data_IF_489085374563
#
_entry.id   IF_489085374563
#
_cell.length_a   1.000
_cell.length_b   1.000
_cell.length_c   1.000
_cell.angle_alpha   90.00
_cell.angle_beta   90.00
_cell.angle_gamma   90.00
#
_symmetry.space_group_name_H-M   'P 1'
#
loop_
_entity.id
_entity.type
_entity.pdbx_description
1 polymer ?
#
# COMPACT_ATOMS: atom_id res chain seq x y z
N UNK A 1 29.93 -35.32 41.63
CA UNK A 1 30.72 -35.25 40.59
C UNK A 1 30.39 -36.28 39.48
N UNK A 2 30.20 -35.74 38.05
CA UNK A 2 29.86 -36.44 36.70
C UNK A 2 29.93 -38.03 36.75
N UNK A 3 28.21 -38.26 36.20
CA UNK A 3 27.76 -39.18 35.75
C UNK A 3 26.51 -39.97 35.95
N UNK A 4 25.71 -40.12 35.07
CA UNK A 4 24.46 -40.96 35.24
C UNK A 4 23.74 -40.13 33.97
N UNK A 5 23.13 -39.64 32.28
CA UNK A 5 23.04 -41.14 32.01
C UNK A 5 21.26 -40.93 31.26
N UNK A 6 20.55 -41.07 30.65
CA UNK A 6 19.31 -41.29 30.04
C UNK A 6 18.95 -40.04 29.48
N UNK A 7 18.87 -39.88 27.58
CA UNK A 7 18.03 -39.98 26.85
C UNK A 7 17.04 -40.17 26.83
N UNK A 8 15.89 -40.11 26.23
CA UNK A 8 14.62 -39.72 25.60
C UNK A 8 13.57 -38.99 26.47
N UNK A 9 12.54 -37.90 25.87
CA UNK A 9 11.70 -37.82 26.09
C UNK A 9 11.34 -36.52 24.83
N UNK A 10 11.16 -36.84 23.67
CA UNK A 10 9.92 -36.67 23.07
C UNK A 10 9.60 -35.12 22.68
N UNK A 11 9.33 -35.20 20.95
CA UNK A 11 9.40 -34.04 20.76
C UNK A 11 7.41 -33.51 20.69
N UNK A 12 7.54 -32.49 21.76
CA UNK A 12 6.07 -32.02 21.48
C UNK A 12 6.64 -30.79 20.79
N UNK A 13 5.55 -30.52 19.90
CA UNK A 13 5.90 -29.40 18.86
C UNK A 13 5.51 -28.01 19.54
N UNK A 14 6.31 -27.31 19.90
CA UNK A 14 6.46 -25.92 20.44
C UNK A 14 4.76 -24.92 19.74
N UNK A 15 3.84 -25.19 20.36
CA UNK A 15 2.92 -23.69 19.75
C UNK A 15 3.75 -22.72 20.22
N UNK A 16 3.88 -21.76 18.77
CA UNK A 16 4.02 -20.38 18.75
C UNK A 16 2.89 -19.55 18.78
N UNK A 17 2.46 -19.41 20.15
CA UNK A 17 1.90 -18.30 20.12
C UNK A 17 2.91 -17.53 20.57
N UNK A 18 3.33 -16.38 19.63
CA UNK A 18 3.89 -14.83 19.87
C UNK A 18 3.10 -14.03 20.09
N UNK A 19 2.74 -13.29 21.06
CA UNK A 19 2.18 -12.57 21.39
C UNK A 19 3.67 -11.02 20.99
N UNK A 20 3.76 -9.88 20.45
CA UNK A 20 4.51 -9.01 20.10
C UNK A 20 4.51 -8.24 18.72
N UNK A 21 3.89 -6.99 19.03
CA UNK A 21 4.43 -6.08 18.58
C UNK A 21 3.15 -5.17 17.56
N UNK A 22 2.79 -3.95 18.16
CA UNK A 22 2.12 -3.73 16.99
C UNK A 22 2.70 -2.42 16.32
N UNK A 23 2.13 -2.90 15.11
CA UNK A 23 2.59 -2.06 13.92
C UNK A 23 0.91 -2.05 13.28
N UNK A 24 0.55 -1.03 13.37
CA UNK A 24 -0.68 -0.42 12.77
C UNK A 24 0.13 0.41 11.05
N UNK A 25 -0.17 -0.75 10.23
CA UNK A 25 0.08 -0.60 8.46
C UNK A 25 -0.85 -1.29 8.10
N UNK A 26 -1.86 -0.88 7.70
CA UNK A 26 -3.26 -0.71 6.63
C UNK A 26 -2.86 -1.84 5.81
N UNK A 27 -3.96 -2.63 5.68
CA UNK A 27 -4.17 -3.80 4.98
C UNK A 27 -4.18 -3.12 3.54
N UNK A 28 -3.00 -3.86 2.57
CA UNK A 28 -2.48 -4.03 0.93
C UNK A 28 -3.60 -4.73 0.63
N UNK A 29 -4.61 -4.04 0.11
CA UNK A 29 -5.53 -4.95 -0.46
C UNK A 29 -5.10 -6.05 -1.78
N UNK A 30 -4.49 -6.94 -1.08
CA UNK A 30 -3.61 -8.08 -2.30
C UNK A 30 -4.59 -8.21 -3.59
N UNK A 31 -4.60 -7.72 -4.19
CA UNK A 31 -5.41 -7.74 -5.64
C UNK A 31 -4.35 -8.43 -6.26
N UNK A 32 -4.47 -9.72 -6.86
CA UNK A 32 -3.41 -10.55 -7.09
C UNK A 32 -3.03 -10.74 -8.99
N UNK A 33 -3.40 -9.50 -8.80
CA UNK A 33 -2.59 -8.98 -10.62
C UNK A 33 -2.12 -7.69 -10.71
N UNK A 34 -2.62 -6.98 -9.29
CA UNK A 34 -2.21 -5.31 -9.52
C UNK A 34 -0.75 -5.09 -9.28
N UNK A 35 -0.03 -4.04 -8.87
CA UNK A 35 1.24 -3.63 -8.84
C UNK A 35 0.74 -2.86 -7.74
N UNK A 36 1.92 -2.79 -6.56
CA UNK A 36 2.19 -2.02 -5.81
C UNK A 36 1.70 -0.86 -5.81
N UNK A 37 0.67 0.22 -5.02
CA UNK A 37 0.42 0.95 -5.57
C UNK A 37 1.49 2.17 -5.32
N UNK A 38 2.21 2.22 -4.36
CA UNK A 38 2.96 2.87 -3.90
C UNK A 38 4.01 3.08 -4.76
N UNK A 39 4.76 1.78 -5.75
CA UNK A 39 5.86 2.26 -6.27
C UNK A 39 5.53 2.80 -7.89
N UNK A 40 4.04 2.39 -7.80
CA UNK A 40 3.48 2.98 -9.25
C UNK A 40 2.87 4.18 -9.21
N UNK A 41 2.50 5.02 -8.15
CA UNK A 41 2.94 6.11 -7.94
C UNK A 41 4.07 7.05 -7.74
N UNK A 42 4.82 6.56 -7.42
CA UNK A 42 5.98 6.69 -7.28
C UNK A 42 6.88 7.44 -8.95
N UNK A 43 6.55 6.08 -9.54
CA UNK A 43 6.69 5.84 -11.12
C UNK A 43 6.43 6.90 -12.10
N UNK A 44 4.89 7.11 -11.79
CA UNK A 44 3.83 7.99 -12.56
C UNK A 44 3.60 9.57 -11.93
N UNK A 45 3.46 9.22 -10.79
CA UNK A 45 2.89 10.70 -10.36
C UNK A 45 3.72 11.60 -9.39
N UNK A 46 4.37 11.06 -8.98
CA UNK A 46 5.49 11.50 -7.97
C UNK A 46 6.38 13.07 -8.45
N UNK A 47 6.57 12.91 -9.99
CA UNK A 47 7.21 14.09 -10.11
C UNK A 47 6.50 15.42 -10.40
N UNK A 48 5.18 15.23 -10.37
CA UNK A 48 4.08 16.23 -10.46
C UNK A 48 3.53 16.64 -8.85
N UNK A 49 3.20 15.68 -8.17
CA UNK A 49 2.25 15.70 -6.85
C UNK A 49 3.16 15.50 -5.51
N UNK A 50 4.88 15.50 -5.97
CA UNK A 50 5.67 15.29 -4.88
C UNK A 50 5.88 13.62 -4.34
N UNK A 51 7.11 13.57 -3.99
CA UNK A 51 7.21 11.93 -3.49
C UNK A 51 6.48 11.67 -2.00
N UNK A 52 6.28 12.57 -1.83
CA UNK A 52 5.36 12.59 0.02
C UNK A 52 4.16 12.78 -0.35
N UNK A 53 3.08 13.14 -1.40
CA UNK A 53 1.61 13.47 -1.80
C UNK A 53 1.89 15.36 -1.73
N UNK A 54 2.62 15.86 -1.43
CA UNK A 54 2.51 17.36 -0.78
C UNK A 54 2.54 18.03 -1.79
N UNK A 55 1.95 17.68 -3.26
CA UNK A 55 2.08 19.04 -4.05
C UNK A 55 3.37 18.93 -5.06
N UNK A 56 3.23 20.00 -5.92
CA UNK A 56 4.32 20.78 -6.62
C UNK A 56 4.16 21.41 -8.33
N UNK A 57 4.17 20.95 -8.91
CA UNK A 57 3.36 20.97 -10.13
C UNK A 57 1.87 20.77 -10.38
N UNK A 58 1.50 19.65 -8.72
CA UNK A 58 -0.32 19.16 -9.46
C UNK A 58 -0.13 19.43 -7.98
N UNK A 59 -1.39 19.20 -7.30
CA UNK A 59 -1.95 19.58 -6.15
C UNK A 59 -1.99 18.62 -5.11
N UNK A 60 -1.19 18.72 -3.60
CA UNK A 60 -1.62 18.17 -2.48
C UNK A 60 -2.18 16.84 -2.85
N UNK A 61 -1.90 15.52 -2.36
CA UNK A 61 -2.82 14.57 -2.25
C UNK A 61 -2.84 13.30 -1.31
N UNK A 62 -1.87 14.19 0.10
CA UNK A 62 -2.16 13.44 1.17
C UNK A 62 -3.34 13.51 1.89
N UNK A 63 -4.21 14.07 1.37
CA UNK A 63 -5.38 14.09 2.10
C UNK A 63 -6.73 13.62 1.29
N UNK A 64 -6.34 13.47 -0.40
CA UNK A 64 -7.42 13.39 -1.10
C UNK A 64 -8.68 12.60 -0.99
N UNK A 65 -8.17 11.34 -0.20
CA UNK A 65 -9.28 10.73 -0.14
C UNK A 65 -10.50 11.30 0.93
N UNK A 66 -10.85 12.53 1.56
CA UNK A 66 -11.06 13.13 2.42
C UNK A 66 -12.13 14.24 1.37
N UNK A 67 -11.65 14.16 0.35
CA UNK A 67 -12.31 15.11 -0.70
C UNK A 67 -13.00 14.37 -2.10
N UNK A 68 -11.81 13.23 -2.25
CA UNK A 68 -12.60 12.41 -3.97
C UNK A 68 -12.58 10.99 -3.34
N UNK A 69 -13.59 10.17 -3.40
CA UNK A 69 -14.10 8.90 -3.96
C UNK A 69 -12.84 7.81 -4.14
N UNK A 70 -12.80 6.28 -4.00
CA UNK A 70 -11.74 5.58 -4.96
C UNK A 70 -12.54 6.03 -6.67
N UNK A 71 -13.50 5.63 -6.77
CA UNK A 71 -14.04 5.45 -8.15
C UNK A 71 -13.56 7.33 -8.63
N UNK A 72 -13.88 8.17 -8.23
CA UNK A 72 -13.42 9.53 -8.89
C UNK A 72 -11.76 9.91 -8.92
N UNK A 73 -11.48 9.49 -8.07
CA UNK A 73 -9.73 9.26 -8.45
C UNK A 73 -9.43 8.39 -9.11
N UNK A 74 -10.05 7.56 -9.89
CA UNK A 74 -9.70 6.35 -10.49
C UNK A 74 -9.89 6.67 -11.76
N UNK A 75 -11.26 7.75 -12.08
CA UNK A 75 -11.86 8.37 -13.87
C UNK A 75 -10.85 9.56 -13.75
N UNK A 76 -10.09 10.11 -12.93
CA UNK A 76 -9.44 11.51 -12.48
C UNK A 76 -8.08 10.97 -12.94
N UNK A 77 -7.31 9.79 -13.25
CA UNK A 77 -6.37 8.89 -13.69
C UNK A 77 -6.24 8.53 -15.20
N UNK A 78 -7.51 7.98 -15.73
CA UNK A 78 -7.91 7.82 -16.69
C UNK A 78 -8.46 8.91 -17.84
N UNK A 79 -8.67 9.92 -17.28
CA UNK A 79 -9.27 11.38 -18.15
C UNK A 79 -8.55 12.39 -18.02
N UNK A 80 -7.63 12.49 -17.07
CA UNK A 80 -6.45 13.53 -16.70
C UNK A 80 -7.90 14.65 -16.19
N UNK A 81 -7.10 16.11 -15.70
CA UNK A 81 -7.66 17.20 -15.00
C UNK A 81 -6.76 18.27 -15.24
N UNK A 82 -7.26 19.24 -15.92
CA UNK A 82 -6.04 20.33 -16.34
C UNK A 82 -4.90 20.15 -16.69
N UNK A 83 -3.95 20.56 -16.37
CA UNK A 83 -2.70 19.78 -16.70
C UNK A 83 -2.36 18.38 -16.88
N UNK A 84 -2.86 17.27 -15.36
CA UNK A 84 -2.39 16.32 -15.68
C UNK A 84 -3.01 15.50 -16.71
N UNK A 85 -2.24 14.71 -17.25
CA UNK A 85 -1.95 14.21 -18.73
C UNK A 85 -3.29 12.63 -18.33
N UNK A 86 -4.23 12.37 -19.39
CA UNK A 86 -4.96 11.03 -19.19
C UNK A 86 -3.83 9.58 -19.14
N UNK A 87 -4.98 9.15 -18.92
CA UNK A 87 -4.17 7.22 -19.15
C UNK A 87 -2.84 7.34 -18.26
N UNK A 88 -2.38 7.79 -17.38
CA UNK A 88 -1.06 7.36 -16.61
C UNK A 88 -1.05 5.83 -15.84
N UNK A 89 -1.89 5.49 -15.55
CA UNK A 89 -2.39 3.82 -15.48
C UNK A 89 -3.69 3.75 -16.36
N UNK A 90 -3.49 2.21 -16.03
CA UNK A 90 -5.05 1.79 -16.56
C UNK A 90 -5.77 0.52 -16.08
N UNK A 91 -6.80 -0.13 -15.87
CA UNK A 91 -6.98 -1.09 -15.09
C UNK A 91 -6.74 -1.55 -13.68
N UNK A 92 -6.43 -2.53 -13.16
CA UNK A 92 -6.25 -2.61 -11.87
C UNK A 92 -5.11 -1.97 -11.17
N UNK A 93 -3.94 -1.82 -11.73
CA UNK A 93 -3.04 -0.83 -11.48
C UNK A 93 -3.39 0.82 -11.28
N UNK A 94 -4.82 1.53 -12.06
CA UNK A 94 -4.94 2.50 -11.56
C UNK A 94 -6.21 2.72 -10.54
N UNK A 95 -7.11 1.49 -10.04
CA UNK A 95 -7.82 0.79 -9.45
C UNK A 95 -7.54 1.11 -7.87
N UNK A 96 -6.01 -0.06 -7.64
CA UNK A 96 -4.65 0.00 -6.64
C UNK A 96 -4.71 0.77 -6.83
N UNK A 97 -4.07 2.04 -6.85
CA UNK A 97 -3.55 3.78 -6.79
C UNK A 97 -4.47 4.21 -6.26
N UNK A 98 -5.51 4.52 -6.88
CA UNK A 98 -7.01 5.00 -6.37
C UNK A 98 -7.26 5.13 -5.06
N UNK A 99 -7.38 3.36 -5.02
CA UNK A 99 -7.86 2.74 -3.31
C UNK A 99 -7.15 3.58 -2.62
N UNK A 100 -5.65 3.22 -3.15
CA UNK A 100 -4.83 3.82 -2.11
C UNK A 100 -4.75 5.09 -1.50
N UNK A 101 -5.13 6.07 -2.49
CA UNK A 101 -5.29 7.22 -2.49
C UNK A 101 -5.80 7.75 -1.70
N UNK A 102 -7.50 6.87 -1.69
CA UNK A 102 -8.44 7.37 -1.22
C UNK A 102 -8.79 7.07 0.22
N UNK A 103 -7.77 5.65 0.99
CA UNK A 103 -7.52 6.14 1.95
C UNK A 103 -6.75 6.56 2.78
N UNK A 104 -6.64 8.15 2.08
CA UNK A 104 -5.70 9.16 2.78
C UNK A 104 -6.73 10.09 3.11
N UNK A 105 -6.87 10.76 4.12
CA UNK A 105 -7.78 11.44 4.67
C UNK A 105 -7.31 12.61 5.73
#
# INVERSE_FOLDING_TARGET
MKKKLMMIFMGASLVLAACGGGEEANEGSESAGAGDPQKLFTQKCSSCHGDNLQGGVGPNLEKIGSQLSQEEIEKTIAEGKGAMPPRLLEGEDAAAVAEWLAAKK
#
